data_IF_517375232613
#
_entry.id   IF_517375232613
#
_cell.length_a   1.000
_cell.length_b   1.000
_cell.length_c   1.000
_cell.angle_alpha   90.00
_cell.angle_beta   90.00
_cell.angle_gamma   90.00
#
_symmetry.space_group_name_H-M   'P 1'
#
loop_
_entity.id
_entity.type
_entity.pdbx_description
1 polymer ?
#
# COMPACT_ATOMS: atom_id res chain seq x y z
N UNK A 1 -2.78 13.44 -1.67
CA UNK A 1 -3.25 12.47 -2.18
C UNK A 1 -2.33 11.71 -1.01
N UNK A 2 -2.71 10.27 -0.24
CA UNK A 2 -2.73 9.44 0.68
C UNK A 2 -2.34 7.92 0.39
N UNK A 3 -1.06 7.28 0.72
CA UNK A 3 -1.14 5.90 0.45
C UNK A 3 -0.85 5.31 2.17
N UNK A 4 -1.10 4.28 2.37
CA UNK A 4 -0.91 3.93 3.68
C UNK A 4 -0.62 2.41 3.52
N UNK A 5 0.41 1.94 3.90
CA UNK A 5 0.61 0.38 3.45
C UNK A 5 1.08 -0.17 4.13
N UNK A 6 0.64 -1.83 5.10
CA UNK A 6 1.84 -2.44 6.55
C UNK A 6 0.58 -3.72 6.26
N UNK A 7 1.43 -4.60 7.31
CA UNK A 7 0.60 -5.28 8.17
C UNK A 7 -0.64 -5.14 9.13
N UNK A 8 -1.83 -5.27 8.60
CA UNK A 8 -2.84 -4.54 9.72
C UNK A 8 -3.94 -5.62 10.68
N UNK A 9 -2.91 -6.94 10.45
CA UNK A 9 -3.51 -8.02 11.08
C UNK A 9 -4.87 -8.33 11.18
N UNK A 10 -5.42 -7.74 10.34
CA UNK A 10 -6.97 -7.56 10.37
C UNK A 10 -7.60 -7.87 8.45
N UNK A 11 -8.86 -7.87 8.51
CA UNK A 11 -9.65 -8.01 6.82
C UNK A 11 -9.63 -6.58 6.63
N UNK A 12 -9.66 -5.94 5.60
CA UNK A 12 -9.98 -4.71 4.78
C UNK A 12 -11.25 -4.00 5.09
N UNK A 13 -11.96 -4.74 5.12
CA UNK A 13 -13.39 -4.80 5.59
C UNK A 13 -13.65 -3.91 7.02
N UNK A 14 -13.35 -5.05 8.03
CA UNK A 14 -12.49 -4.18 9.02
C UNK A 14 -12.31 -2.66 9.48
N UNK A 15 -11.11 -2.52 8.55
CA UNK A 15 -10.44 -1.98 8.38
C UNK A 15 -11.51 -0.27 7.91
N UNK A 16 -12.14 -0.84 6.97
CA UNK A 16 -12.64 0.38 6.28
C UNK A 16 -14.13 0.70 7.27
N UNK A 17 -14.97 -0.21 7.65
CA UNK A 17 -15.87 -0.34 8.69
C UNK A 17 -15.93 0.04 9.98
N UNK A 18 -15.06 -0.56 10.41
CA UNK A 18 -14.81 -0.80 11.69
C UNK A 18 -13.54 -0.57 12.63
N UNK A 19 -12.65 0.55 11.92
CA UNK A 19 -11.66 1.01 12.85
C UNK A 19 -11.36 2.49 12.40
N UNK A 20 -10.64 3.40 13.06
CA UNK A 20 -10.51 4.87 12.81
C UNK A 20 -10.10 5.18 11.44
N UNK A 21 -10.18 4.54 10.40
CA UNK A 21 -9.58 4.87 9.10
C UNK A 21 -10.90 5.07 8.41
N UNK A 22 -12.29 4.54 8.74
CA UNK A 22 -13.53 4.10 8.26
C UNK A 22 -13.98 5.55 7.75
N UNK A 23 -13.94 6.77 8.42
CA UNK A 23 -14.16 7.88 7.84
C UNK A 23 -12.75 8.75 6.82
N UNK A 24 -11.95 8.06 6.77
CA UNK A 24 -11.07 8.49 5.44
C UNK A 24 -11.31 8.74 4.35
N UNK A 25 -12.03 7.52 3.91
CA UNK A 25 -12.78 7.23 2.65
C UNK A 25 -11.38 6.79 1.73
N UNK A 26 -10.65 5.70 2.48
CA UNK A 26 -9.67 4.93 1.63
C UNK A 26 -9.99 4.24 0.99
N UNK A 27 -9.27 3.32 -0.05
CA UNK A 27 -9.78 2.11 -0.97
C UNK A 27 -9.04 0.93 -0.41
N UNK A 28 -9.02 0.17 -0.03
CA UNK A 28 -8.79 -1.02 -0.27
C UNK A 28 -8.62 -2.12 -1.40
N UNK A 29 -7.39 -1.88 -2.16
CA UNK A 29 -7.79 -2.87 -3.97
C UNK A 29 -7.40 -4.36 -3.79
N UNK A 30 -6.27 -4.33 -2.43
CA UNK A 30 -5.73 -5.74 -2.55
C UNK A 30 -7.21 -6.86 -1.99
N UNK A 31 -7.26 -7.75 -2.37
CA UNK A 31 -8.09 -8.89 -1.69
C UNK A 31 -7.54 -10.32 -1.63
N UNK A 32 -5.88 -9.91 -1.92
CA UNK A 32 -5.47 -11.68 -2.32
C UNK A 32 -4.79 -11.65 -0.92
N UNK A 33 -4.84 -13.39 -0.59
CA UNK A 33 -4.09 -13.60 0.65
C UNK A 33 -2.46 -13.87 0.67
N UNK A 34 -2.04 -12.95 1.37
CA UNK A 34 -0.42 -12.93 1.54
C UNK A 34 0.25 -14.02 2.79
N UNK A 35 -0.96 -14.38 3.91
CA UNK A 35 0.12 -14.98 5.23
C UNK A 35 -0.91 -16.64 5.21
N UNK A 36 -0.29 -17.32 5.43
CA UNK A 36 1.72 -17.61 5.68
C UNK A 36 1.67 -17.68 4.11
N UNK A 37 3.07 -17.76 4.08
CA UNK A 37 3.37 -17.20 2.53
C UNK A 37 3.77 -18.76 1.51
N UNK A 38 3.25 -19.83 2.32
CA UNK A 38 4.06 -20.87 1.80
C UNK A 38 2.48 -21.66 0.95
N UNK A 39 1.61 -21.06 1.97
CA UNK A 39 -0.04 -21.55 1.36
C UNK A 39 -0.71 -20.18 2.02
N UNK A 40 -0.90 -19.10 1.08
CA UNK A 40 -1.38 -18.02 1.46
C UNK A 40 -3.14 -17.96 1.73
N UNK A 41 -3.59 -17.62 2.93
CA UNK A 41 -4.99 -17.67 2.98
C UNK A 41 -5.60 -16.66 3.53
N UNK A 42 -4.88 -15.99 4.35
CA UNK A 42 -5.45 -14.62 4.66
C UNK A 42 -4.73 -13.55 4.23
N UNK A 43 -5.77 -12.10 3.92
CA UNK A 43 -5.02 -10.75 3.65
C UNK A 43 -5.22 -10.19 4.76
N UNK A 44 -3.90 -10.17 5.26
CA UNK A 44 -3.42 -9.09 6.42
C UNK A 44 -2.61 -7.78 5.86
N UNK A 45 -1.92 -7.77 4.75
CA UNK A 45 -1.21 -7.10 4.53
C UNK A 45 -2.64 -6.14 3.69
N UNK A 46 -2.10 -4.95 3.93
CA UNK A 46 -3.30 -4.17 3.21
C UNK A 46 -2.09 -2.60 2.58
N UNK A 47 -2.87 -2.19 1.11
CA UNK A 47 -1.90 -0.89 0.75
C UNK A 47 -3.02 0.08 0.38
N UNK A 48 -3.96 1.19 1.24
CA UNK A 48 -4.79 1.91 1.36
C UNK A 48 -4.42 3.22 0.17
N UNK A 49 -5.72 3.40 -0.32
CA UNK A 49 -5.26 4.47 -1.30
C UNK A 49 -6.14 5.93 -1.26
N UNK A 50 -5.89 6.99 -1.27
CA UNK A 50 -7.16 8.23 -1.38
C UNK A 50 -7.92 7.57 -2.37
N UNK A 51 -8.97 7.75 -2.84
CA UNK A 51 -9.75 7.97 -4.24
C UNK A 51 -9.22 8.78 -4.67
N UNK A 52 -8.36 9.62 -4.82
CA UNK A 52 -7.88 10.80 -6.15
C UNK A 52 -6.43 10.44 -6.21
N UNK A 53 -6.22 8.94 -5.94
CA UNK A 53 -5.50 7.88 -6.59
C UNK A 53 -5.63 7.29 -7.87
N UNK A 54 -5.27 7.22 -8.72
CA UNK A 54 -5.53 6.34 -9.95
C UNK A 54 -4.68 4.96 -10.32
N UNK A 55 -5.66 3.80 -9.68
CA UNK A 55 -4.71 2.45 -9.60
C UNK A 55 -4.68 1.73 -10.83
N UNK A 56 -3.61 1.60 -11.08
CA UNK A 56 -3.33 0.73 -12.91
C UNK A 56 -3.31 -0.52 -12.32
N UNK A 57 -2.74 -1.13 -11.34
CA UNK A 57 -2.53 -2.77 -10.93
C UNK A 57 -2.35 -2.94 -9.42
N UNK A 58 -2.95 -4.20 -9.52
CA UNK A 58 -2.69 -4.86 -7.83
C UNK A 58 -2.11 -6.08 -8.02
N UNK A 59 -0.97 -6.35 -7.65
CA UNK A 59 -0.56 -7.78 -7.39
C UNK A 59 0.06 -8.63 -5.79
N UNK A 60 0.19 -9.97 -5.95
CA UNK A 60 0.44 -10.43 -4.64
C UNK A 60 1.94 -11.56 -5.33
N UNK A 61 3.00 -10.75 -5.10
CA UNK A 61 4.26 -11.59 -5.48
C UNK A 61 4.32 -12.84 -5.11
N UNK A 62 4.74 -13.88 -5.70
CA UNK A 62 5.45 -15.21 -5.45
C UNK A 62 6.83 -14.93 -5.20
N UNK A 63 6.76 -14.25 -4.24
CA UNK A 63 8.03 -14.27 -3.61
C UNK A 63 7.97 -14.79 -2.67
N UNK A 64 8.48 -15.72 -1.66
CA UNK A 64 7.98 -16.21 -0.51
C UNK A 64 9.75 -16.46 0.57
N UNK A 65 10.08 -14.62 0.41
CA UNK A 65 11.17 -14.47 1.00
C UNK A 65 10.87 -14.34 2.60
N UNK A 66 9.80 -14.07 2.91
CA UNK A 66 9.07 -13.71 4.34
C UNK A 66 7.96 -14.69 4.69
N UNK A 67 7.51 -15.04 5.62
CA UNK A 67 6.38 -15.70 5.97
C UNK A 67 5.04 -15.41 5.49
N UNK A 68 4.95 -13.53 4.91
CA UNK A 68 4.17 -13.06 4.18
C UNK A 68 4.91 -12.53 2.58
N UNK A 69 3.48 -13.25 1.72
CA UNK A 69 3.71 -12.24 0.15
C UNK A 69 3.71 -10.57 0.35
N UNK A 70 5.12 -10.52 -0.46
CA UNK A 70 4.98 -9.43 -0.88
C UNK A 70 3.57 -8.50 -1.98
N UNK A 71 3.07 -7.09 -1.64
CA UNK A 71 2.05 -6.56 -2.49
C UNK A 71 2.40 -5.74 -2.81
N UNK A 72 2.30 -5.52 -4.37
CA UNK A 72 2.18 -4.60 -5.19
C UNK A 72 1.45 -4.13 -5.92
N UNK A 73 1.76 -2.58 -6.00
CA UNK A 73 0.33 -1.61 -6.11
C UNK A 73 0.84 -0.57 -7.39
N UNK A 74 0.73 -0.66 -8.73
CA UNK A 74 0.87 0.73 -9.34
C UNK A 74 0.31 1.50 -9.79
N UNK A 75 0.26 2.96 -8.94
CA UNK A 75 -0.49 3.88 -8.90
C UNK A 75 -0.05 5.16 -10.34
N UNK A 76 -0.90 5.95 -10.91
CA UNK A 76 -1.17 6.43 -11.51
C UNK A 76 -0.95 8.26 -10.61
N UNK A 77 0.25 9.17 -10.29
CA UNK A 77 -0.09 10.30 -10.06
C UNK A 77 -0.52 11.01 -10.54
N UNK A 78 -1.34 11.94 -10.07
CA UNK A 78 -2.06 13.53 -10.34
C UNK A 78 -1.31 14.13 -10.94
N UNK A 79 -1.95 15.00 -12.31
CA UNK A 79 -1.12 16.15 -13.14
C UNK A 79 -0.65 16.77 -11.93
N UNK A 80 -1.13 17.66 -10.84
CA UNK A 80 -0.64 18.35 -10.17
C UNK A 80 0.44 17.57 -9.23
N UNK A 81 1.10 16.60 -9.03
CA UNK A 81 2.46 15.80 -8.55
C UNK A 81 3.18 15.58 -9.69
N UNK A 82 3.19 16.03 -10.54
CA UNK A 82 4.45 15.81 -12.02
C UNK A 82 4.98 16.87 -11.92
N UNK A 83 5.36 17.61 -10.91
CA UNK A 83 6.21 18.83 -10.67
C UNK A 83 6.48 19.36 -9.95
N UNK A 84 7.49 18.80 -8.52
CA UNK A 84 8.89 19.27 -8.33
C UNK A 84 9.61 18.56 -8.38
N UNK A 85 10.98 18.68 -8.51
CA UNK A 85 12.18 17.81 -8.05
C UNK A 85 12.09 17.68 -7.33
N UNK A 86 12.28 16.24 -6.42
CA UNK A 86 12.44 15.86 -4.95
C UNK A 86 13.89 16.80 -4.65
N UNK A 87 13.90 17.50 -3.42
CA UNK A 87 14.60 17.76 -2.88
C UNK A 87 15.85 17.09 -2.75
N UNK A 88 16.75 16.98 -3.38
CA UNK A 88 18.11 16.44 -3.46
C UNK A 88 18.71 16.64 -2.33
N UNK A 89 18.52 15.82 -1.14
CA UNK A 89 19.76 16.50 -0.29
C UNK A 89 21.05 16.85 -0.37
N UNK A 90 21.14 18.33 -0.33
CA UNK A 90 22.59 18.99 -0.33
C UNK A 90 23.22 18.04 0.43
N UNK A 91 24.34 17.47 0.13
CA UNK A 91 25.12 16.62 0.63
C UNK A 91 25.96 17.22 1.49
N UNK A 92 25.94 17.28 3.37
CA UNK A 92 26.88 18.00 4.13
C UNK A 92 28.55 17.10 3.78
N UNK A 93 28.84 18.89 3.13
CA UNK A 93 30.63 18.48 2.96
C UNK A 93 31.07 17.94 4.46
N UNK A 94 31.13 16.68 4.87
CA UNK A 94 32.32 15.89 6.09
C UNK A 94 33.47 16.66 5.99
N UNK A 95 33.80 17.67 6.53
CA UNK A 95 35.32 17.81 6.89
C UNK A 95 35.91 17.05 7.52
#
# INVERSE_FOLDING_TARGET
HQVLMGDMNTHANDLLEHSPLRDLGLLAPQIEATFPSWRPQRCLDHILLSPTLTLERVQVLAHPISDHLPVAVEIRLPASLHGDSLPVPSGGNLA
#
